data_IF_469088802762
#
_entry.id   IF_469088802762
#
_cell.length_a   1.000
_cell.length_b   1.000
_cell.length_c   1.000
_cell.angle_alpha   90.00
_cell.angle_beta   90.00
_cell.angle_gamma   90.00
#
_symmetry.space_group_name_H-M   'P 1'
#
loop_
_entity.id
_entity.type
_entity.pdbx_description
1 polymer ?
#
# COMPACT_ATOMS: atom_id res chain seq x y z
N UNK A 1 16.12 21.86 -5.61
CA UNK A 1 14.38 21.59 -6.50
C UNK A 1 14.11 20.20 -6.35
N UNK A 2 13.08 19.33 -6.16
CA UNK A 2 12.97 18.41 -6.67
C UNK A 2 12.35 18.20 -7.87
N UNK A 3 12.67 17.52 -8.98
CA UNK A 3 12.69 16.83 -9.88
C UNK A 3 12.31 15.53 -9.86
N UNK A 4 10.79 15.21 -10.52
CA UNK A 4 10.06 13.69 -10.81
C UNK A 4 9.53 13.76 -11.95
N UNK A 5 9.80 12.39 -13.06
CA UNK A 5 8.81 11.99 -13.73
C UNK A 5 8.25 11.05 -13.48
N UNK A 6 7.41 10.48 -14.36
CA UNK A 6 7.16 9.09 -14.58
C UNK A 6 6.56 8.86 -15.86
N UNK A 7 6.49 7.30 -16.55
CA UNK A 7 6.37 7.10 -17.74
C UNK A 7 5.82 5.77 -17.15
N UNK A 8 5.08 5.19 -17.93
CA UNK A 8 4.54 4.18 -18.24
C UNK A 8 4.34 3.13 -19.34
N UNK A 9 5.00 1.72 -19.68
CA UNK A 9 4.06 0.54 -21.35
C UNK A 9 3.69 -0.04 -20.59
N UNK A 10 2.63 -1.03 -21.83
CA UNK A 10 2.31 -2.08 -21.95
C UNK A 10 3.23 -2.79 -22.71
N UNK A 11 3.94 -2.81 -23.35
CA UNK A 11 4.38 -3.71 -24.27
C UNK A 11 5.21 -4.96 -23.24
N UNK A 12 5.15 -6.16 -24.39
CA UNK A 12 5.52 -7.34 -23.79
C UNK A 12 6.89 -7.98 -24.41
N UNK A 13 7.33 -6.97 -24.85
CA UNK A 13 8.90 -6.98 -24.59
C UNK A 13 9.20 -6.51 -22.84
N UNK A 14 10.25 -6.94 -22.02
CA UNK A 14 10.55 -6.38 -21.05
C UNK A 14 11.65 -5.39 -21.40
N UNK A 15 12.44 -5.67 -22.89
CA UNK A 15 13.53 -4.23 -22.35
C UNK A 15 12.80 -2.90 -22.67
N UNK A 16 11.69 -3.50 -24.39
CA UNK A 16 11.00 -2.24 -24.44
C UNK A 16 10.30 -1.39 -23.45
N UNK A 17 9.76 -2.29 -22.92
CA UNK A 17 8.81 -1.55 -21.39
C UNK A 17 9.60 -1.22 -20.74
N UNK A 18 10.51 -1.38 -20.24
CA UNK A 18 11.45 -0.91 -19.44
C UNK A 18 12.40 -0.07 -19.75
N UNK A 19 12.68 0.44 -21.20
CA UNK A 19 13.29 1.68 -21.63
C UNK A 19 12.36 2.25 -22.28
N UNK A 20 11.05 2.17 -22.50
CA UNK A 20 10.12 3.51 -23.18
C UNK A 20 9.71 4.17 -21.55
N UNK A 21 9.05 3.49 -20.27
CA UNK A 21 8.69 4.12 -19.19
C UNK A 21 9.69 4.88 -18.81
N UNK A 22 11.42 4.35 -18.44
CA UNK A 22 12.40 5.22 -17.87
C UNK A 22 12.27 6.49 -18.87
N UNK A 23 12.32 6.22 -20.40
CA UNK A 23 12.44 7.31 -21.30
C UNK A 23 11.59 8.28 -21.13
N UNK A 24 10.23 7.66 -20.61
CA UNK A 24 9.15 9.10 -20.32
C UNK A 24 9.52 9.95 -19.10
N UNK A 25 9.47 9.17 -18.46
CA UNK A 25 9.86 9.39 -16.83
C UNK A 25 11.00 10.38 -16.84
N UNK A 26 12.83 10.17 -17.38
CA UNK A 26 13.54 11.34 -17.76
C UNK A 26 12.72 12.65 -18.53
N UNK A 27 12.19 12.50 -19.39
CA UNK A 27 12.08 13.33 -20.11
C UNK A 27 10.80 14.15 -19.07
N UNK A 28 9.84 14.20 -18.57
CA UNK A 28 9.04 14.41 -18.28
C UNK A 28 9.98 14.82 -16.34
N UNK A 29 10.85 14.50 -16.45
CA UNK A 29 11.64 15.05 -15.06
C UNK A 29 12.83 16.16 -15.87
N UNK A 30 12.70 16.52 -17.08
CA UNK A 30 13.86 17.42 -17.57
C UNK A 30 15.26 16.97 -16.94
N UNK A 31 15.28 15.73 -17.32
CA UNK A 31 16.91 15.38 -16.39
C UNK A 31 17.26 14.37 -17.27
N UNK A 32 19.06 14.12 -17.86
CA UNK A 32 19.54 12.98 -18.02
C UNK A 32 19.99 12.27 -17.62
N UNK A 33 19.86 12.04 -16.77
CA UNK A 33 19.77 10.72 -15.76
C UNK A 33 19.54 10.69 -14.48
N UNK A 34 18.81 9.89 -13.86
CA UNK A 34 18.27 10.06 -12.60
C UNK A 34 19.36 9.44 -11.52
N UNK A 35 18.77 10.19 -10.15
CA UNK A 35 19.21 9.87 -8.88
C UNK A 35 18.88 8.82 -8.08
N UNK A 36 17.48 8.03 -8.40
CA UNK A 36 17.07 6.79 -8.09
C UNK A 36 16.05 6.44 -9.08
N UNK A 37 15.48 5.11 -9.30
CA UNK A 37 14.01 5.02 -10.31
C UNK A 37 13.49 3.96 -9.20
N UNK A 38 12.16 4.58 -9.33
CA UNK A 38 11.11 3.50 -8.57
C UNK A 38 10.26 2.32 -9.80
N UNK A 39 10.46 1.30 -10.01
CA UNK A 39 9.84 0.30 -10.67
C UNK A 39 8.71 -0.85 -10.50
N UNK A 40 7.50 -0.35 -10.70
CA UNK A 40 6.64 -1.43 -10.45
C UNK A 40 5.91 -2.08 -11.59
N UNK A 41 6.05 -3.69 -11.86
CA UNK A 41 6.10 -4.11 -12.84
C UNK A 41 4.98 -5.62 -12.94
N UNK A 42 4.27 -5.73 -13.70
CA UNK A 42 3.62 -6.90 -13.94
C UNK A 42 4.52 -8.29 -13.79
N UNK A 43 4.20 -9.29 -12.65
CA UNK A 43 5.30 -10.31 -12.57
C UNK A 43 5.84 -10.96 -13.61
N UNK A 44 4.76 -11.20 -15.06
CA UNK A 44 5.92 -11.72 -15.98
C UNK A 44 6.98 -11.47 -16.54
N UNK A 45 6.84 -9.98 -16.02
CA UNK A 45 8.31 -9.18 -16.64
C UNK A 45 9.47 -10.36 -15.75
N UNK A 46 9.26 -10.36 -14.54
CA UNK A 46 10.16 -11.42 -14.08
C UNK A 46 11.08 -12.39 -14.44
N UNK A 47 10.18 -12.97 -15.28
CA UNK A 47 11.09 -13.93 -15.85
C UNK A 47 12.11 -13.83 -16.68
N UNK A 48 12.55 -12.42 -17.24
CA UNK A 48 13.06 -11.50 -17.99
C UNK A 48 14.21 -10.55 -17.24
N UNK A 49 14.47 -11.03 -15.56
CA UNK A 49 15.19 -10.15 -14.87
C UNK A 49 16.33 -9.39 -15.40
N UNK A 50 17.14 -10.00 -16.18
CA UNK A 50 18.40 -9.27 -16.88
C UNK A 50 18.05 -7.90 -17.82
N UNK A 51 16.94 -8.34 -18.56
CA UNK A 51 16.80 -7.85 -19.54
C UNK A 51 16.00 -6.38 -18.79
N UNK A 52 14.99 -6.65 -17.71
CA UNK A 52 14.41 -5.40 -16.92
C UNK A 52 15.87 -4.66 -16.46
N UNK A 53 16.54 -4.72 -15.34
CA UNK A 53 17.34 -4.33 -14.65
C UNK A 53 18.67 -4.06 -15.67
N UNK A 54 18.91 -4.36 -16.46
CA UNK A 54 19.95 -3.93 -17.62
C UNK A 54 19.23 -2.23 -18.36
N UNK A 55 18.10 -2.62 -18.96
CA UNK A 55 17.05 -1.98 -19.67
C UNK A 55 17.01 -0.14 -18.19
N UNK A 56 16.66 -0.97 -17.51
CA UNK A 56 16.38 0.51 -16.30
C UNK A 56 17.89 1.38 -16.12
N UNK A 57 19.00 0.50 -15.82
CA UNK A 57 20.12 1.07 -15.38
C UNK A 57 20.36 1.72 -16.88
N UNK A 58 20.61 1.48 -17.23
CA UNK A 58 20.67 2.08 -18.83
C UNK A 58 20.45 3.25 -19.26
N UNK A 59 19.15 3.22 -19.37
CA UNK A 59 18.55 4.33 -19.09
C UNK A 59 18.33 5.19 -18.50
N UNK A 60 18.16 4.87 -17.37
CA UNK A 60 18.06 6.16 -16.32
C UNK A 60 19.67 6.33 -16.02
N UNK A 61 20.33 5.65 -16.29
CA UNK A 61 22.25 6.42 -16.14
C UNK A 61 22.59 5.55 -14.46
N UNK A 62 21.75 5.41 -13.52
CA UNK A 62 21.83 4.95 -12.20
C UNK A 62 21.73 3.07 -11.92
N UNK A 63 22.45 2.82 -10.73
CA UNK A 63 22.31 1.59 -10.31
C UNK A 63 21.35 1.69 -8.94
N UNK A 64 20.73 3.16 -8.74
CA UNK A 64 20.17 3.16 -7.75
C UNK A 64 18.13 2.67 -8.49
N UNK A 65 18.00 1.58 -8.09
CA UNK A 65 17.30 0.93 -9.00
C UNK A 65 16.24 0.22 -8.41
N UNK A 66 15.34 0.37 -7.49
CA UNK A 66 14.43 -0.37 -6.61
C UNK A 66 12.75 -0.55 -7.27
N UNK A 67 12.24 -1.69 -7.35
CA UNK A 67 10.78 -1.56 -7.02
C UNK A 67 9.90 -3.02 -6.93
N UNK A 68 9.02 -3.29 -7.01
CA UNK A 68 8.45 -4.67 -6.94
C UNK A 68 7.87 -4.82 -8.16
N UNK A 69 6.89 -6.25 -8.15
CA UNK A 69 5.83 -6.91 -9.00
C UNK A 69 4.85 -6.12 -8.65
N UNK A 70 3.77 -5.84 -9.21
CA UNK A 70 2.38 -5.26 -8.72
C UNK A 70 1.45 -6.24 -9.87
N UNK A 71 -0.02 -6.67 -9.80
CA UNK A 71 -1.12 -7.16 -10.38
C UNK A 71 -1.46 -5.76 -11.01
N UNK A 72 -1.37 -4.82 -10.94
CA UNK A 72 -1.46 -3.93 -12.10
C UNK A 72 -0.68 -2.33 -11.54
N UNK A 73 -0.95 -1.04 -12.42
CA UNK A 73 0.19 0.03 -12.19
C UNK A 73 -0.31 0.99 -12.22
N UNK A 74 -0.02 1.97 -11.78
CA UNK A 74 -0.37 3.36 -12.06
C UNK A 74 -0.08 4.66 -12.31
N UNK A 75 -0.37 5.20 -13.11
CA UNK A 75 0.34 6.83 -13.10
C UNK A 75 -0.51 8.14 -13.05
N UNK A 76 0.00 9.19 -13.75
CA UNK A 76 -0.75 10.35 -13.77
C UNK A 76 -1.42 10.03 -15.14
N UNK A 77 -1.05 8.94 -16.08
CA UNK A 77 -1.95 8.66 -17.51
C UNK A 77 -2.95 7.70 -17.30
N UNK A 78 -3.35 7.07 -16.21
CA UNK A 78 -4.31 6.22 -15.73
C UNK A 78 -3.54 5.05 -15.12
N UNK A 79 -4.24 3.63 -15.07
CA UNK A 79 -4.39 2.61 -14.67
C UNK A 79 -4.11 1.34 -15.38
N UNK A 80 -3.57 0.78 -15.20
CA UNK A 80 -3.21 -0.72 -16.05
C UNK A 80 -3.35 -2.02 -15.50
N UNK A 81 -4.64 -2.60 -15.33
CA UNK A 81 -5.06 -3.87 -14.26
C UNK A 81 -4.49 -4.90 -15.40
N UNK A 82 -3.88 -5.84 -14.75
CA UNK A 82 -3.41 -6.76 -15.82
C UNK A 82 -2.51 -6.60 -16.82
N UNK A 83 -1.93 -7.49 -17.53
CA UNK A 83 -1.57 -7.53 -19.04
C UNK A 83 0.28 -7.39 -18.37
N UNK A 84 0.58 -6.56 -19.28
CA UNK A 84 2.66 -6.61 -19.05
C UNK A 84 2.55 -5.07 -18.62
N UNK A 85 1.76 -4.34 -17.49
CA UNK A 85 1.94 -3.13 -17.29
C UNK A 85 3.42 -2.89 -16.30
N UNK A 86 4.45 -1.75 -16.79
CA UNK A 86 5.63 -1.55 -16.24
C UNK A 86 5.49 -0.10 -16.04
N UNK A 87 5.71 0.91 -14.90
CA UNK A 87 5.85 1.94 -14.62
C UNK A 87 6.73 2.51 -13.59
N UNK A 88 7.44 3.44 -14.13
CA UNK A 88 8.75 4.04 -13.95
C UNK A 88 8.34 5.17 -13.17
N UNK A 89 9.06 5.19 -11.79
CA UNK A 89 9.30 7.04 -11.83
C UNK A 89 10.76 7.14 -10.89
N UNK A 90 11.77 8.39 -11.84
CA UNK A 90 12.91 9.07 -12.20
C UNK A 90 12.66 10.03 -11.02
N UNK A 91 13.16 9.93 -10.37
CA UNK A 91 13.82 11.24 -8.85
C UNK A 91 15.10 11.44 -9.28
N UNK A 92 15.56 12.77 -9.24
CA UNK A 92 16.80 13.85 -9.18
C UNK A 92 16.48 14.98 -8.54
N UNK A 93 17.50 15.02 -7.59
CA UNK A 93 17.20 16.04 -6.50
C UNK A 93 18.71 16.60 -5.76
N UNK A 94 18.84 18.03 -5.95
CA UNK A 94 19.73 18.63 -4.82
C UNK A 94 19.23 18.37 -3.77
N UNK A 95 18.39 18.76 -3.31
CA UNK A 95 17.65 18.96 -1.86
C UNK A 95 16.56 17.37 -1.94
N UNK A 96 16.50 16.55 -2.31
CA UNK A 96 16.39 15.15 -1.99
C UNK A 96 17.08 13.71 -1.61
N UNK A 97 17.62 12.96 -0.79
CA UNK A 97 18.44 12.04 -1.10
C UNK A 97 17.58 11.31 -0.86
N UNK A 98 18.03 10.10 -1.96
CA UNK A 98 17.45 8.95 -2.13
C UNK A 98 18.31 7.87 -1.66
N UNK A 99 18.24 6.98 -1.05
CA UNK A 99 19.01 5.57 -0.69
C UNK A 99 17.75 4.37 -0.86
N UNK A 100 18.95 3.39 -1.52
CA UNK A 100 17.87 2.13 -1.68
C UNK A 100 18.19 0.91 -0.54
N UNK A 101 17.08 0.22 -0.61
CA UNK A 101 17.35 -0.51 0.91
C UNK A 101 17.08 -1.54 0.03
N UNK A 102 17.24 -2.79 0.43
CA UNK A 102 17.02 -4.26 0.10
C UNK A 102 17.88 -5.20 0.66
N UNK A 103 16.51 -6.24 1.39
CA UNK A 103 17.45 -6.99 2.49
C UNK A 103 16.60 -8.31 2.55
N UNK A 104 17.29 -9.40 2.26
CA UNK A 104 17.03 -10.91 1.70
C UNK A 104 17.84 -11.71 2.68
N UNK A 105 17.17 -12.94 3.08
CA UNK A 105 16.12 -13.32 3.20
C UNK A 105 15.03 -12.19 3.91
N UNK A 106 13.60 -12.48 3.25
CA UNK A 106 12.84 -11.63 4.34
C UNK A 106 12.13 -12.37 5.28
N UNK A 107 12.05 -13.62 5.31
CA UNK A 107 11.05 -14.83 5.94
C UNK A 107 12.06 -15.01 6.98
N UNK A 108 11.40 -14.99 8.44
CA UNK A 108 12.44 -15.21 9.54
C UNK A 108 13.02 -14.02 9.95
N UNK A 109 13.40 -13.45 9.04
CA UNK A 109 14.23 -12.17 9.45
C UNK A 109 13.46 -10.50 9.61
N UNK A 110 12.18 -10.59 9.94
CA UNK A 110 11.55 -9.52 9.74
C UNK A 110 12.15 -8.45 10.93
N UNK A 111 12.31 -8.69 12.19
CA UNK A 111 12.92 -8.12 13.00
C UNK A 111 14.06 -7.78 13.25
N UNK A 112 14.82 -8.45 12.46
CA UNK A 112 16.37 -7.98 12.55
C UNK A 112 16.30 -6.95 11.21
N UNK A 113 16.07 -7.07 10.14
CA UNK A 113 15.54 -5.79 9.33
C UNK A 113 14.84 -4.76 9.36
N UNK A 114 13.77 -5.16 10.59
CA UNK A 114 13.61 -3.65 11.26
C UNK A 114 14.47 -2.60 11.84
N UNK A 115 15.13 -3.77 12.58
CA UNK A 115 16.42 -3.03 13.92
C UNK A 115 17.25 -2.44 12.51
N UNK A 116 17.88 -2.82 11.14
CA UNK A 116 18.61 -2.46 10.49
C UNK A 116 18.53 -1.27 9.75
N UNK A 117 16.77 -1.32 9.28
CA UNK A 117 16.49 0.02 8.88
C UNK A 117 16.50 0.96 9.95
N UNK A 118 16.18 0.35 11.00
CA UNK A 118 16.37 1.91 12.34
C UNK A 118 17.51 2.57 12.20
N UNK A 119 18.75 1.58 11.78
CA UNK A 119 19.85 1.98 12.30
C UNK A 119 20.41 2.88 10.70
N UNK A 120 19.61 2.89 9.71
CA UNK A 120 19.99 3.54 8.65
C UNK A 120 19.10 4.66 8.41
N UNK A 121 18.04 4.71 9.23
CA UNK A 121 17.14 6.03 9.28
C UNK A 121 18.09 7.10 10.52
N UNK A 122 18.36 8.30 9.90
CA UNK A 122 19.40 9.37 10.76
C UNK A 122 18.18 10.08 12.04
N UNK A 123 18.40 10.22 13.03
CA UNK A 123 17.83 11.10 13.81
C UNK A 123 17.14 12.15 13.64
N UNK A 124 15.70 12.37 13.87
CA UNK A 124 14.70 12.99 13.31
C UNK A 124 14.74 14.25 13.45
N UNK A 125 16.00 15.22 13.24
CA UNK A 125 16.48 16.50 12.78
C UNK A 125 16.35 16.97 11.65
N UNK A 126 15.91 16.09 10.24
CA UNK A 126 15.75 16.16 8.95
C UNK A 126 14.41 16.76 8.71
N UNK A 127 13.95 17.23 7.96
CA UNK A 127 12.50 18.36 7.68
C UNK A 127 11.82 17.62 6.73
N UNK A 128 12.25 16.23 5.88
CA UNK A 128 11.71 14.96 5.34
C UNK A 128 12.10 14.15 5.61
N UNK A 129 11.56 13.16 5.88
CA UNK A 129 12.05 11.34 6.31
C UNK A 129 10.63 10.65 5.60
N UNK A 130 11.18 10.11 4.49
CA UNK A 130 10.13 8.57 4.37
C UNK A 130 10.67 8.01 4.06
N UNK A 131 10.08 6.59 5.02
CA UNK A 131 10.28 4.98 3.77
C UNK A 131 9.38 4.85 2.68
N UNK A 132 9.64 4.46 1.85
CA UNK A 132 8.91 2.99 1.07
C UNK A 132 9.35 1.89 0.74
N UNK A 133 8.70 1.31 1.33
CA UNK A 133 8.97 -0.64 1.36
C UNK A 133 7.77 -1.10 0.90
N UNK A 134 8.23 -1.76 0.14
CA UNK A 134 7.84 -3.11 -0.77
C UNK A 134 7.91 -4.41 -0.61
N UNK A 135 7.48 -5.12 0.56
CA UNK A 135 7.84 -6.53 1.37
C UNK A 135 7.31 -7.58 0.33
N UNK A 136 8.01 -8.47 -0.06
CA UNK A 136 7.27 -10.47 -0.68
C UNK A 136 6.10 -9.96 0.53
N UNK A 137 4.61 -10.61 -0.13
CA UNK A 137 3.25 -10.73 0.51
C UNK A 137 3.23 -12.11 0.76
N UNK A 138 4.37 -13.11 0.34
CA UNK A 138 4.28 -14.32 -0.03
C UNK A 138 5.15 -15.22 1.32
N UNK A 139 5.87 -14.22 1.63
CA UNK A 139 7.35 -14.82 2.32
C UNK A 139 7.42 -13.59 3.52
N UNK A 140 6.80 -13.26 4.16
CA UNK A 140 6.92 -12.19 5.21
C UNK A 140 5.79 -11.89 6.12
N UNK A 141 5.93 -11.59 7.50
CA UNK A 141 5.22 -11.05 8.31
C UNK A 141 5.82 -9.46 8.45
N UNK A 142 5.58 -8.37 7.51
CA UNK A 142 5.36 -7.03 7.55
C UNK A 142 5.60 -6.58 8.92
N UNK A 143 4.23 -6.77 9.20
CA UNK A 143 4.04 -6.38 10.73
C UNK A 143 4.84 -6.23 11.87
N UNK A 144 6.14 -7.39 11.50
CA UNK A 144 7.18 -7.56 12.52
C UNK A 144 8.05 -6.96 12.52
N UNK A 145 8.07 -6.22 11.09
CA UNK A 145 9.27 -5.21 10.97
C UNK A 145 9.26 -4.16 11.20
N UNK A 146 7.68 -3.39 11.20
CA UNK A 146 7.39 -2.33 11.36
C UNK A 146 7.58 -2.36 12.88
N UNK A 147 6.80 -3.38 13.41
CA UNK A 147 7.15 -3.36 15.32
C UNK A 147 8.24 -2.92 15.60
N UNK A 148 9.26 -3.84 15.16
CA UNK A 148 11.21 -3.44 15.78
C UNK A 148 11.51 -2.56 15.05
N UNK A 149 11.26 -1.47 13.82
CA UNK A 149 11.35 -0.25 13.27
C UNK A 149 11.01 0.65 14.62
N UNK A 150 9.91 0.65 14.84
CA UNK A 150 9.38 1.34 15.88
C UNK A 150 9.71 1.13 17.06
N UNK A 151 10.04 0.48 17.42
CA UNK A 151 10.97 0.01 19.02
C UNK A 151 12.11 0.36 19.08
N UNK A 152 13.32 -0.24 18.24
CA UNK A 152 14.16 1.19 18.15
C UNK A 152 14.45 2.42 17.56
N UNK A 153 13.64 2.49 16.82
CA UNK A 153 13.43 3.83 16.48
C UNK A 153 12.66 5.28 16.50
N UNK A 154 11.53 4.65 17.51
CA UNK A 154 10.06 5.66 17.48
C UNK A 154 9.45 5.66 16.36
N UNK A 155 8.63 6.48 15.93
CA UNK A 155 7.77 6.91 14.77
C UNK A 155 8.80 7.49 13.56
N UNK A 156 8.85 6.30 12.43
CA UNK A 156 8.92 7.08 11.10
C UNK A 156 8.12 6.42 10.14
N UNK A 157 7.97 7.77 9.46
CA UNK A 157 6.65 7.17 8.90
C UNK A 157 6.68 6.27 7.38
N UNK A 158 6.29 5.35 7.26
CA UNK A 158 6.41 3.95 6.42
C UNK A 158 5.28 4.47 5.16
N UNK A 159 5.43 4.06 4.14
CA UNK A 159 4.09 3.90 3.47
C UNK A 159 4.85 3.26 2.12
N UNK A 160 4.08 2.36 1.64
CA UNK A 160 3.99 1.27 0.50
C UNK A 160 3.05 0.14 0.19
N UNK A 161 3.56 -0.92 -0.16
CA UNK A 161 2.28 -1.62 -0.43
C UNK A 161 3.34 -3.47 -0.41
N UNK A 162 2.57 -4.40 -0.18
CA UNK A 162 3.04 -5.51 -0.42
C UNK A 162 3.23 -6.12 -1.94
N UNK A 163 4.61 -6.64 -2.53
CA UNK A 163 4.27 -6.97 -4.08
C UNK A 163 3.26 -8.10 -4.50
N UNK A 164 2.50 -7.40 -5.40
CA UNK A 164 1.48 -8.93 -5.71
C UNK A 164 1.79 -9.35 -7.19
N UNK A 165 0.27 -9.91 -7.79
CA UNK A 165 0.49 -10.85 -9.02
C UNK A 165 -0.33 -10.88 -9.28
N UNK A 166 -1.00 -11.45 -10.42
CA UNK A 166 -2.26 -11.87 -10.83
C UNK A 166 -2.59 -12.93 -10.70
N UNK A 167 -2.37 -14.21 -9.71
CA UNK A 167 -2.70 -14.94 -9.20
C UNK A 167 -2.07 -16.30 -10.29
N UNK A 168 -1.39 -16.34 -11.22
CA UNK A 168 -0.58 -17.12 -11.43
C UNK A 168 0.84 -17.91 -11.60
N UNK A 169 1.72 -16.53 -11.13
CA UNK A 169 2.88 -16.74 -11.28
C UNK A 169 2.72 -17.61 -9.17
N UNK A 170 2.72 -16.92 -8.64
CA UNK A 170 2.50 -18.34 -7.39
C UNK A 170 3.71 -17.53 -6.23
N UNK A 171 3.86 -16.28 -6.68
CA UNK A 171 4.99 -15.85 -6.19
C UNK A 171 5.36 -14.06 -6.67
N UNK A 172 5.50 -13.52 -5.96
CA UNK A 172 5.81 -12.27 -5.52
C UNK A 172 7.38 -11.51 -5.67
N UNK A 173 7.73 -10.58 -6.33
CA UNK A 173 9.05 -10.65 -6.85
C UNK A 173 9.80 -9.24 -6.31
N UNK A 174 10.84 -8.51 -6.03
CA UNK A 174 11.48 -7.46 -5.33
C UNK A 174 12.60 -7.14 -6.66
N UNK A 175 12.87 -6.05 -6.80
CA UNK A 175 13.98 -5.69 -7.58
C UNK A 175 14.60 -4.32 -6.59
N UNK A 176 15.84 -4.88 -7.08
CA UNK A 176 16.75 -3.94 -7.13
C UNK A 176 18.00 -3.85 -8.30
N UNK A 177 19.21 -2.92 -8.45
CA UNK A 177 19.94 -2.83 -9.18
C UNK A 177 20.73 -3.78 -9.72
N UNK A 178 21.08 -4.38 -8.37
CA UNK A 178 21.81 -5.91 -8.71
C UNK A 178 20.78 -7.16 -9.18
N UNK A 179 19.86 -7.19 -9.26
CA UNK A 179 18.55 -8.39 -10.03
C UNK A 179 17.19 -8.54 -9.47
N UNK A 180 16.66 -9.28 -9.79
CA UNK A 180 15.19 -9.54 -9.43
C UNK A 180 15.27 -10.78 -8.60
N UNK A 181 14.57 -10.96 -7.29
CA UNK A 181 13.61 -11.89 -6.68
C UNK A 181 13.12 -12.17 -5.76
N UNK A 182 12.56 -13.16 -4.82
CA UNK A 182 11.08 -13.06 -4.28
C UNK A 182 12.00 -13.48 -2.22
N UNK A 183 11.41 -13.55 -1.64
CA UNK A 183 11.44 -13.50 -0.25
C UNK A 183 12.56 -12.46 0.34
N UNK A 184 11.92 -11.27 -0.29
CA UNK A 184 13.15 -9.40 -0.07
C UNK A 184 11.88 -8.79 0.70
N UNK A 185 13.42 -7.84 0.84
CA UNK A 185 12.12 -6.35 1.12
C UNK A 185 12.91 -5.21 -0.08
N UNK A 186 12.31 -4.96 -1.12
CA UNK A 186 13.05 -3.41 -1.55
C UNK A 186 12.18 -2.29 -0.65
N UNK A 187 13.09 -0.90 -0.88
CA UNK A 187 12.56 0.12 -0.55
C UNK A 187 13.77 1.20 -0.68
N UNK A 188 12.75 2.38 -0.36
CA UNK A 188 13.40 3.44 -0.69
C UNK A 188 13.73 4.69 0.87
N UNK A 189 14.21 4.83 1.06
CA UNK A 189 14.30 5.80 2.13
C UNK A 189 14.93 7.19 1.40
N UNK A 190 14.11 8.33 2.01
CA UNK A 190 14.15 9.53 1.01
C UNK A 190 13.93 10.71 2.15
N UNK A 191 15.01 11.22 2.19
CA UNK A 191 15.54 12.39 3.23
C UNK A 191 16.04 13.85 2.90
N UNK A 192 15.56 14.97 3.23
CA UNK A 192 15.97 16.15 2.86
C UNK A 192 14.26 17.21 2.98
N UNK A 193 14.81 18.28 1.89
CA UNK A 193 13.93 19.41 2.26
C UNK A 193 12.74 19.16 1.79
N UNK A 194 11.70 18.49 1.98
CA UNK A 194 10.56 18.43 1.60
C UNK A 194 9.47 18.08 2.80
N UNK A 195 7.94 17.96 2.24
CA UNK A 195 7.57 17.62 3.34
C UNK A 195 6.11 16.30 2.62
N UNK A 196 5.71 15.48 3.81
CA UNK A 196 4.87 14.54 3.40
C UNK A 196 3.68 14.37 3.59
N UNK A 197 2.69 14.21 2.61
CA UNK A 197 1.24 14.18 3.09
C UNK A 197 0.62 13.12 2.92
N UNK A 198 0.59 12.39 3.84
CA UNK A 198 0.07 11.08 3.67
C UNK A 198 -1.55 10.91 4.03
N UNK A 199 -2.45 10.18 3.04
CA UNK A 199 -3.79 9.99 3.56
C UNK A 199 -4.13 9.11 2.84
N UNK A 200 -5.67 8.17 3.72
CA UNK A 200 -5.53 6.77 3.90
C UNK A 200 -7.27 6.97 2.99
N UNK A 201 -7.75 6.11 1.80
CA UNK A 201 -9.10 5.92 1.46
C UNK A 201 -9.17 4.57 1.43
N UNK A 202 -10.45 4.10 2.23
CA UNK A 202 -11.31 2.97 2.63
C UNK A 202 -12.04 2.56 1.64
N UNK A 203 -11.70 1.07 1.21
CA UNK A 203 -13.09 0.15 0.40
C UNK A 203 -14.11 -0.38 1.09
N UNK A 204 -13.67 -0.48 2.58
CA UNK A 204 -14.72 -1.16 3.34
C UNK A 204 -15.56 0.23 4.17
N UNK A 205 -16.59 0.42 4.56
CA UNK A 205 -17.66 1.41 4.98
C UNK A 205 -18.38 0.69 6.35
N UNK A 206 -18.07 1.08 7.08
CA UNK A 206 -19.16 0.52 8.86
C UNK A 206 -20.64 0.41 7.95
N UNK A 207 -21.15 -1.00 8.72
CA UNK A 207 -22.61 -1.20 8.38
C UNK A 207 -23.29 -1.41 9.88
N UNK A 208 -22.09 -1.39 11.03
CA UNK A 208 -22.60 -1.89 12.46
C UNK A 208 -22.04 -0.61 13.00
N UNK A 209 -22.63 -0.16 14.06
CA UNK A 209 -22.44 0.39 15.50
C UNK A 209 -20.74 -0.15 15.78
N UNK A 210 -19.94 -0.02 16.48
CA UNK A 210 -19.30 -0.24 17.50
C UNK A 210 -19.50 -1.22 18.33
N UNK A 211 -19.03 -2.17 18.60
CA UNK A 211 -18.98 -3.48 19.40
C UNK A 211 -18.09 -3.96 20.50
N UNK A 212 -18.18 -4.85 21.63
CA UNK A 212 -17.53 -5.35 21.95
C UNK A 212 -17.21 -6.52 22.10
N UNK A 213 -15.54 -7.47 21.63
CA UNK A 213 -15.58 -8.56 22.22
C UNK A 213 -15.92 -9.09 23.27
N UNK A 214 -16.85 -9.40 23.92
CA UNK A 214 -16.88 -10.20 24.94
C UNK A 214 -16.02 -11.69 25.29
N UNK A 215 -15.79 -12.28 24.14
CA UNK A 215 -14.80 -13.43 24.73
C UNK A 215 -14.45 -13.82 23.12
N UNK A 216 -13.41 -14.53 23.22
CA UNK A 216 -12.51 -14.87 22.21
C UNK A 216 -11.11 -16.06 22.80
N UNK A 217 -10.30 -16.52 21.55
CA UNK A 217 -9.26 -17.39 21.55
C UNK A 217 -8.52 -17.26 20.39
N UNK A 218 -7.55 -16.19 20.64
CA UNK A 218 -6.53 -15.97 19.63
C UNK A 218 -7.17 -15.02 18.44
N UNK A 219 -7.37 -16.10 17.64
CA UNK A 219 -8.23 -15.11 16.26
C UNK A 219 -9.87 -15.83 16.44
N UNK A 220 -10.19 -16.58 17.11
CA UNK A 220 -11.62 -16.82 17.04
C UNK A 220 -12.39 -16.20 18.24
N UNK A 221 -13.14 -15.89 17.31
CA UNK A 221 -14.21 -14.59 18.28
C UNK A 221 -15.45 -15.54 18.39
N UNK A 222 -15.81 -16.35 20.13
CA UNK A 222 -17.02 -16.83 20.30
C UNK A 222 -18.05 -15.72 20.39
N UNK A 223 -18.03 -14.26 21.22
CA UNK A 223 -18.74 -14.05 22.08
C UNK A 223 -18.70 -11.89 21.33
N UNK A 224 -19.76 -11.48 21.22
CA UNK A 224 -20.09 -10.24 20.48
C UNK A 224 -21.06 -9.49 21.54
N UNK A 225 -21.10 -8.60 22.34
CA UNK A 225 -21.82 -7.91 23.39
C UNK A 225 -22.67 -9.45 23.92
N UNK A 226 -21.84 -10.04 24.34
CA UNK A 226 -22.26 -11.49 25.12
C UNK A 226 -23.26 -12.20 24.50
N UNK A 227 -23.45 -12.01 23.18
CA UNK A 227 -24.01 -12.74 22.42
C UNK A 227 -22.86 -13.81 21.63
N UNK A 228 -23.90 -14.72 20.56
CA UNK A 228 -22.63 -15.33 19.99
C UNK A 228 -22.38 -14.67 18.51
N UNK A 229 -20.83 -14.57 18.22
CA UNK A 229 -20.68 -14.02 17.31
C UNK A 229 -21.02 -14.21 15.43
N UNK A 230 -21.13 -14.98 15.22
CA UNK A 230 -21.89 -15.61 13.90
C UNK A 230 -23.60 -15.15 14.13
N UNK A 231 -24.27 -14.85 15.45
CA UNK A 231 -25.72 -14.51 15.68
C UNK A 231 -25.30 -12.98 15.25
N UNK A 232 -25.30 -12.75 15.86
CA UNK A 232 -24.28 -11.15 15.70
C UNK A 232 -23.90 -10.67 14.33
N UNK A 233 -23.32 -11.40 13.36
CA UNK A 233 -22.62 -11.58 12.17
C UNK A 233 -24.52 -11.74 11.15
N UNK A 234 -24.43 -12.42 11.54
CA UNK A 234 -26.01 -13.04 10.80
C UNK A 234 -27.15 -11.98 10.87
N UNK A 235 -27.23 -11.28 12.12
CA UNK A 235 -28.27 -10.05 11.98
C UNK A 235 -28.24 -8.51 11.37
N UNK A 236 -26.88 -8.50 10.77
CA UNK A 236 -26.68 -8.08 9.83
C UNK A 236 -26.28 -8.11 8.42
N UNK A 237 -26.83 -9.57 8.31
CA UNK A 237 -27.38 -9.23 6.26
C UNK A 237 -28.67 -9.21 6.12
N UNK A 238 -28.83 -8.48 5.19
CA UNK A 238 -29.73 -8.34 4.38
C UNK A 238 -29.82 -9.02 2.47
N UNK A 239 -31.17 -9.45 2.94
CA UNK A 239 -31.57 -9.67 1.37
C UNK A 239 -30.73 -10.67 0.48
N UNK A 240 -29.87 -10.97 -0.29
CA UNK A 240 -29.05 -12.33 -0.57
C UNK A 240 -28.05 -12.12 0.01
N UNK A 241 -27.56 -11.47 0.63
CA UNK A 241 -26.33 -11.91 1.38
C UNK A 241 -26.95 -12.53 3.07
N UNK A 242 -28.15 -12.68 3.09
CA UNK A 242 -28.99 -13.47 4.42
C UNK A 242 -28.94 -15.11 3.89
N UNK A 243 -28.86 -15.59 2.94
CA UNK A 243 -29.36 -16.66 2.48
C UNK A 243 -28.17 -17.44 2.16
N UNK A 244 -27.39 -16.02 1.41
CA UNK A 244 -25.53 -17.34 1.38
C UNK A 244 -24.81 -16.53 2.49
N UNK A 245 -24.01 -17.14 3.17
CA UNK A 245 -23.31 -16.83 4.20
C UNK A 245 -21.40 -17.06 3.51
N UNK A 246 -21.41 -17.03 2.20
CA UNK A 246 -20.08 -17.86 1.55
C UNK A 246 -20.00 -16.02 1.09
N UNK A 247 -21.19 -16.30 -0.07
CA UNK A 247 -21.18 -15.35 -0.38
C UNK A 247 -20.68 -13.51 0.65
N UNK A 248 -21.65 -13.45 1.69
CA UNK A 248 -21.40 -12.67 2.69
C UNK A 248 -20.22 -12.25 3.33
N UNK A 249 -19.13 -13.50 3.33
CA UNK A 249 -17.42 -13.66 3.86
C UNK A 249 -16.96 -13.06 2.46
N UNK A 250 -17.47 -12.89 1.02
CA UNK A 250 -16.30 -12.28 0.57
C UNK A 250 -16.59 -10.60 0.03
N UNK A 251 -17.62 -10.00 1.09
CA UNK A 251 -17.90 -8.71 1.07
C UNK A 251 -18.15 -8.10 2.07
N UNK A 252 -18.27 -9.28 3.12
CA UNK A 252 -18.23 -8.40 4.85
C UNK A 252 -17.07 -8.82 5.68
N UNK A 253 -16.34 -7.93 6.50
CA UNK A 253 -15.07 -7.83 7.18
C UNK A 253 -15.33 -7.39 8.33
N UNK A 254 -14.73 -7.56 9.70
CA UNK A 254 -14.32 -6.93 10.59
C UNK A 254 -13.56 -5.96 10.55
N UNK A 255 -13.67 -4.65 10.83
CA UNK A 255 -12.62 -3.46 11.26
C UNK A 255 -12.27 -3.75 12.98
N UNK A 256 -11.06 -3.59 12.97
CA UNK A 256 -10.29 -3.76 14.40
C UNK A 256 -10.25 -1.94 14.52
N UNK A 257 -9.54 -1.65 15.63
CA UNK A 257 -8.76 -0.52 16.19
C UNK A 257 -7.50 -0.73 16.09
N UNK A 258 -6.92 0.56 15.29
CA UNK A 258 -5.94 0.67 14.83
C UNK A 258 -4.91 1.08 16.22
N UNK A 259 -5.07 1.60 17.02
CA UNK A 259 -4.88 1.72 18.60
C UNK A 259 -5.46 0.98 19.53
N UNK A 260 -5.12 -0.13 19.89
CA UNK A 260 -5.52 -1.28 20.62
C UNK A 260 -5.63 -0.64 22.15
N UNK A 261 -4.61 0.54 22.60
CA UNK A 261 -4.74 1.02 23.88
C UNK A 261 -5.80 2.21 23.93
N UNK A 262 -5.71 3.13 22.64
CA UNK A 262 -7.40 3.47 22.50
C UNK A 262 -8.48 2.95 22.63
N UNK A 263 -8.55 2.06 22.13
CA UNK A 263 -9.48 0.74 22.05
C UNK A 263 -10.89 1.28 21.48
N UNK A 264 -10.64 2.34 20.05
CA UNK A 264 -11.88 2.88 19.48
C UNK A 264 -11.88 2.82 18.04
N UNK A 265 -12.71 2.20 17.40
CA UNK A 265 -12.96 2.30 15.78
C UNK A 265 -13.79 3.71 15.33
N UNK A 266 -13.30 4.34 15.34
CA UNK A 266 -13.83 5.83 14.99
C UNK A 266 -13.60 5.69 13.20
N UNK A 267 -14.69 6.57 12.40
CA UNK A 267 -14.71 6.95 10.94
C UNK A 267 -13.09 7.03 10.38
N UNK A 268 -12.79 5.73 9.65
CA UNK A 268 -11.55 6.14 9.22
C UNK A 268 -10.38 5.30 9.78
N UNK A 269 -10.79 5.05 10.59
CA UNK A 269 -9.65 4.47 11.78
C UNK A 269 -9.76 3.22 12.42
N UNK A 270 -9.63 2.25 11.62
CA UNK A 270 -9.48 0.90 11.65
C UNK A 270 -9.55 0.52 10.58
N UNK A 271 -8.74 -0.74 10.89
CA UNK A 271 -8.19 -2.11 10.19
C UNK A 271 -9.04 -2.84 9.72
N UNK A 272 -9.32 -3.52 8.32
CA UNK A 272 -10.27 -4.48 7.58
C UNK A 272 -9.35 -5.79 8.07
N UNK A 273 -9.93 -6.55 7.93
CA UNK A 273 -9.38 -7.78 8.98
C UNK A 273 -10.91 -9.11 7.68
N UNK A 274 -10.06 -9.99 6.85
CA UNK A 274 -10.62 -11.26 6.61
C UNK A 274 -11.64 -11.64 7.60
N UNK A 275 -13.05 -12.08 7.55
CA UNK A 275 -13.80 -13.40 8.32
C UNK A 275 -13.10 -14.50 7.50
N UNK A 276 -11.82 -15.43 8.13
CA UNK A 276 -11.67 -16.38 7.39
C UNK A 276 -12.09 -17.62 7.61
N UNK A 277 -13.28 -17.70 8.53
CA UNK A 277 -14.07 -18.71 8.32
C UNK A 277 -15.12 -18.61 9.88
N UNK A 278 -15.94 -19.76 9.40
CA UNK A 278 -17.36 -19.94 10.46
C UNK A 278 -17.42 -21.37 11.21
N UNK A 279 -17.96 -21.92 12.16
CA UNK A 279 -18.45 -22.41 13.13
C UNK A 279 -19.45 -22.20 13.46
N UNK A 280 -20.35 -22.86 12.80
CA UNK A 280 -22.33 -22.61 12.79
C UNK A 280 -22.57 -23.64 14.14
N UNK A 281 -21.87 -24.80 14.31
CA UNK A 281 -22.26 -25.23 15.37
C UNK A 281 -21.78 -24.58 17.23
N UNK A 282 -21.01 -23.86 16.72
CA UNK A 282 -20.07 -23.26 18.13
C UNK A 282 -20.78 -21.84 17.95
N UNK A 283 -21.32 -20.95 16.86
CA UNK A 283 -21.47 -19.81 16.83
C UNK A 283 -20.19 -18.63 16.68
N UNK A 284 -19.27 -19.58 16.29
CA UNK A 284 -17.57 -18.55 16.35
C UNK A 284 -17.40 -18.14 14.81
N UNK A 285 -16.88 -16.76 14.67
CA UNK A 285 -16.26 -16.57 13.59
C UNK A 285 -14.48 -16.36 13.74
N UNK A 286 -14.15 -16.71 12.67
CA UNK A 286 -13.01 -16.55 12.69
C UNK A 286 -12.07 -15.31 11.85
N UNK A 287 -11.18 -14.54 12.52
CA UNK A 287 -10.94 -13.27 11.54
C UNK A 287 -8.99 -13.67 11.54
N UNK A 288 -9.03 -12.68 10.57
CA UNK A 288 -7.20 -12.80 10.14
C UNK A 288 -6.77 -12.17 10.66
N UNK A 289 -6.42 -12.26 11.99
CA UNK A 289 -6.20 -11.11 13.30
C UNK A 289 -6.28 -11.89 14.55
N UNK A 290 -5.01 -11.77 15.62
CA UNK A 290 -5.29 -11.97 16.81
C UNK A 290 -5.88 -10.86 17.57
N UNK A 291 -7.13 -11.29 18.32
CA UNK A 291 -8.24 -10.10 18.97
C UNK A 291 -8.17 -10.67 20.67
N UNK A 292 -8.65 -9.89 21.49
CA UNK A 292 -8.85 -9.64 22.84
C UNK A 292 -9.88 -9.75 23.74
N UNK A 293 -10.29 -10.06 24.22
CA UNK A 293 -11.31 -9.59 25.45
C UNK A 293 -11.30 -8.22 25.57
N UNK A 294 -12.42 -7.63 25.52
CA UNK A 294 -12.65 -6.35 25.56
C UNK A 294 -12.18 -5.37 24.66
N UNK A 295 -11.63 -5.99 23.19
CA UNK A 295 -11.46 -5.19 22.03
C UNK A 295 -12.71 -4.86 21.82
N UNK A 296 -12.45 -3.74 20.81
CA UNK A 296 -13.76 -2.87 19.33
C UNK A 296 -14.29 -3.20 18.59
N UNK A 297 -14.80 -3.77 17.98
CA UNK A 297 -14.58 -4.20 17.03
C UNK A 297 -16.11 -3.24 15.69
N UNK A 298 -16.19 -3.28 14.44
CA UNK A 298 -17.31 -2.93 13.83
C UNK A 298 -17.29 -4.03 12.61
N UNK A 299 -18.23 -4.44 12.14
CA UNK A 299 -17.98 -4.78 10.50
C UNK A 299 -18.67 -3.78 9.56
N UNK A 300 -17.77 -4.45 8.97
CA UNK A 300 -17.39 -3.51 7.13
C UNK A 300 -17.53 -4.09 6.19
N UNK A 301 -18.25 -3.40 5.06
CA UNK A 301 -18.96 -3.85 3.94
C UNK A 301 -18.02 -3.44 2.70
N UNK A 302 -17.37 -4.33 1.76
CA UNK A 302 -16.90 -3.74 0.49
C UNK A 302 -17.95 -2.84 -0.36
N UNK A 303 -17.95 -1.74 -0.72
CA UNK A 303 -19.16 -1.16 -1.72
C UNK A 303 -17.92 0.18 -2.37
N UNK A 304 -18.25 -0.45 -4.12
CA UNK A 304 -17.73 0.67 -4.45
C UNK A 304 -18.47 2.27 -4.81
N UNK A 305 -19.92 2.03 -4.47
CA UNK A 305 -20.25 3.71 -4.14
C UNK A 305 -19.25 4.55 -3.32
N UNK A 306 -19.49 3.80 -1.65
CA UNK A 306 -19.12 4.66 -0.90
C UNK A 306 -17.56 4.40 -0.97
N UNK A 307 -16.98 3.62 -1.13
CA UNK A 307 -14.94 3.65 -1.41
C UNK A 307 -14.88 4.79 -2.95
N UNK A 308 -16.18 5.29 -3.43
CA UNK A 308 -15.53 6.41 -4.25
C UNK A 308 -16.10 7.86 -3.00
N UNK A 309 -17.00 7.81 -2.37
CA UNK A 309 -17.07 9.15 -1.55
C UNK A 309 -16.28 8.99 -0.13
N UNK A 310 -15.47 8.17 -0.10
CA UNK A 310 -14.38 8.53 0.88
C UNK A 310 -13.44 9.05 0.30
N UNK A 311 -13.02 8.09 -0.92
CA UNK A 311 -11.95 8.87 -1.79
C UNK A 311 -11.72 10.16 -2.01
N UNK A 312 -12.89 10.76 -2.19
CA UNK A 312 -13.44 11.99 -2.94
C UNK A 312 -13.25 13.00 -1.46
N UNK A 313 -13.79 12.17 0.42
CA UNK A 313 -13.11 12.97 0.85
C UNK A 313 -12.03 13.05 1.42
N UNK A 314 -10.93 11.90 1.05
CA UNK A 314 -9.69 12.09 1.22
C UNK A 314 -8.97 12.91 0.99
N UNK A 315 -9.45 12.69 -1.03
CA UNK A 315 -8.27 13.69 -1.55
C UNK A 315 -8.77 15.28 -1.54
N UNK A 316 -9.94 15.91 -0.74
CA UNK A 316 -10.15 16.81 -0.04
C UNK A 316 -9.39 17.29 1.02
N UNK A 317 -9.55 16.48 1.51
CA UNK A 317 -8.42 16.67 3.17
C UNK A 317 -7.17 16.66 2.13
N UNK A 318 -6.59 16.46 1.32
CA UNK A 318 -5.14 15.96 0.71
C UNK A 318 -5.13 17.88 0.15
N UNK A 319 -6.54 18.35 -0.44
CA UNK A 319 -6.08 19.30 -1.24
C UNK A 319 -6.05 20.51 -0.15
N UNK A 320 -6.36 20.26 0.80
CA UNK A 320 -6.39 21.02 2.06
C UNK A 320 -5.08 21.45 2.77
N UNK A 321 -4.33 20.07 3.24
CA UNK A 321 -3.18 19.87 3.60
C UNK A 321 -2.07 20.81 2.61
N UNK A 322 -2.44 20.38 1.78
CA UNK A 322 -1.44 20.75 0.51
C UNK A 322 -1.35 22.95 0.80
N UNK A 323 -2.41 23.03 1.04
CA UNK A 323 -2.76 24.77 1.05
C UNK A 323 -2.40 25.46 -0.07
N UNK A 324 -2.74 25.28 -1.19
CA UNK A 324 -2.86 25.71 -2.55
C UNK A 324 -0.80 25.22 -3.14
N UNK A 325 -0.07 24.69 -2.55
CA UNK A 325 1.42 23.71 -3.00
C UNK A 325 0.73 22.89 -3.84
N UNK A 326 1.70 22.84 -5.51
CA UNK A 326 1.66 21.71 -5.74
C UNK A 326 2.64 20.61 -5.53
N UNK A 327 2.22 19.50 -5.57
CA UNK A 327 3.25 17.96 -5.46
C UNK A 327 4.31 18.30 -6.48
N UNK A 328 5.50 18.02 -5.97
CA UNK A 328 6.51 17.55 -6.51
C UNK A 328 6.41 16.38 -7.51
N UNK A 329 5.82 15.46 -6.29
CA UNK A 329 5.82 13.93 -7.09
C UNK A 329 4.42 13.80 -6.31
N UNK A 330 4.00 12.11 -6.33
CA UNK A 330 3.51 11.69 -5.33
C UNK A 330 3.72 9.83 -5.42
N UNK A 331 2.91 9.13 -4.61
CA UNK A 331 2.93 7.34 -4.62
C UNK A 331 1.30 7.22 -4.49
N UNK A 332 1.10 6.25 -5.17
CA UNK A 332 -0.47 5.68 -4.97
C UNK A 332 -0.20 4.39 -4.94
N UNK A 333 -0.47 3.89 -3.74
CA UNK A 333 -0.56 2.45 -3.13
C UNK A 333 -2.15 1.94 -2.56
N UNK A 334 -2.19 0.99 -3.41
CA UNK A 334 -3.68 0.82 -4.27
C UNK A 334 -4.02 -0.52 -3.53
N UNK A 335 -5.09 -1.37 -3.06
CA UNK A 335 -5.05 -2.75 -2.57
C UNK A 335 -5.47 -3.49 -4.17
N UNK A 336 -5.17 -4.28 -4.41
CA UNK A 336 -5.70 -5.46 -5.46
C UNK A 336 -6.97 -5.83 -5.23
N UNK A 337 -7.57 -5.70 -4.37
CA UNK A 337 -9.21 -5.53 -4.34
C UNK A 337 -9.74 -4.28 -4.23
N UNK A 338 -9.31 -3.11 -4.90
CA UNK A 338 -9.54 -2.16 -5.49
C UNK A 338 -9.71 -2.08 -6.79
N UNK A 339 -9.33 -0.93 -7.78
CA UNK A 339 -9.83 -0.82 -9.10
C UNK A 339 -10.84 -1.82 -9.59
N UNK A 340 -10.76 -2.20 -10.71
CA UNK A 340 -12.51 -2.55 -11.67
C UNK A 340 -12.83 -3.88 -10.85
N UNK A 341 -12.07 -4.50 -9.77
CA UNK A 341 -12.98 -5.49 -8.63
C UNK A 341 -13.83 -4.47 -7.63
N UNK A 342 -13.41 -3.83 -7.36
CA UNK A 342 -14.44 -3.04 -6.53
C UNK A 342 -15.06 -2.07 -7.31
N UNK A 343 -14.91 -0.96 -7.99
CA UNK A 343 -15.50 -0.25 -8.95
C UNK A 343 -16.34 -0.76 -10.45
N UNK A 344 -16.04 -1.88 -10.67
CA UNK A 344 -16.86 -2.46 -11.41
C UNK A 344 -16.00 -2.15 -13.57
N UNK A 345 -15.04 -0.96 -13.53
CA UNK A 345 -14.43 -0.50 -14.47
C UNK A 345 -13.02 0.29 -13.79
N UNK A 346 -12.06 0.22 -14.97
CA UNK A 346 -10.85 0.65 -14.16
C UNK A 346 -10.64 1.69 -14.31
N UNK A 347 -9.55 2.74 -13.60
CA UNK A 347 -9.20 3.95 -13.92
C UNK A 347 -9.97 4.87 -12.70
N UNK A 348 -10.92 4.48 -11.93
CA UNK A 348 -11.48 5.49 -10.89
C UNK A 348 -10.37 6.17 -10.04
N UNK A 349 -9.88 5.32 -9.50
CA UNK A 349 -8.98 6.15 -8.34
C UNK A 349 -8.09 7.45 -9.20
N UNK A 350 -7.32 7.11 -10.38
CA UNK A 350 -6.32 8.12 -10.87
C UNK A 350 -7.43 8.67 -11.59
N UNK A 351 -8.86 8.29 -11.77
CA UNK A 351 -9.29 9.79 -12.58
C UNK A 351 -9.92 11.00 -11.81
N UNK A 352 -10.35 10.48 -10.27
CA UNK A 352 -10.48 11.47 -8.98
C UNK A 352 -9.40 12.17 -8.46
N UNK A 353 -8.16 11.35 -8.29
CA UNK A 353 -6.15 12.11 -8.07
C UNK A 353 -6.45 12.98 -9.01
N UNK A 354 -6.65 12.64 -10.30
CA UNK A 354 -6.35 13.77 -11.24
C UNK A 354 -7.67 14.88 -11.32
N UNK A 355 -8.64 14.74 -10.91
CA UNK A 355 -9.71 15.82 -11.09
C UNK A 355 -9.29 16.47 -10.06
N UNK A 356 -8.73 15.94 -8.70
CA UNK A 356 -8.72 16.89 -7.77
C UNK A 356 -7.64 17.42 -7.48
N UNK A 357 -6.75 17.19 -7.94
CA UNK A 357 -5.04 17.50 -7.55
C UNK A 357 -4.36 18.02 -8.89
N UNK A 358 -4.94 17.58 -9.87
CA UNK A 358 -4.22 18.35 -11.85
C UNK A 358 -3.25 16.85 -12.05
N UNK A 359 -2.38 17.58 -12.86
CA UNK A 359 -1.25 16.94 -13.39
C UNK A 359 -0.23 17.24 -12.47
N UNK A 360 0.51 15.71 -12.77
CA UNK A 360 1.88 15.70 -11.36
C UNK A 360 1.95 14.52 -11.29
N UNK A 361 4.03 13.99 -10.98
CA UNK A 361 4.35 12.99 -11.34
C UNK A 361 3.56 11.95 -10.32
N UNK A 362 3.18 10.70 -10.77
CA UNK A 362 2.28 10.14 -9.59
C UNK A 362 2.63 8.68 -10.29
N UNK A 363 3.23 7.76 -9.20
CA UNK A 363 3.28 6.55 -9.41
C UNK A 363 2.41 5.84 -8.26
N UNK A 364 2.10 4.61 -8.87
CA UNK A 364 1.44 3.50 -8.13
C UNK A 364 1.17 2.16 -8.50
N UNK A 365 0.77 1.28 -7.50
CA UNK A 365 0.64 -0.07 -7.91
C UNK A 365 -0.76 -0.61 -7.02
N UNK A 366 -0.56 -1.88 -7.83
CA UNK A 366 -2.05 -2.54 -6.88
C UNK A 366 -0.96 -3.59 -6.01
N UNK A 367 -1.10 -3.52 -4.91
CA UNK A 367 -0.57 -4.69 -3.72
C UNK A 367 -1.35 -5.65 -3.42
N UNK A 368 -0.90 -6.60 -2.76
CA UNK A 368 -1.24 -7.20 -1.41
C UNK A 368 -1.83 -6.78 -0.09
N UNK A 369 -1.17 -5.74 0.14
CA UNK A 369 -1.64 -4.79 1.15
C UNK A 369 -1.03 -3.83 1.20
N UNK A 370 -1.44 -2.42 1.96
CA UNK A 370 -1.00 -0.88 2.33
C UNK A 370 -0.18 -1.43 3.30
N UNK A 371 0.90 -0.24 3.48
CA UNK A 371 1.49 -0.14 4.53
C UNK A 371 1.28 1.85 4.68
N UNK A 372 0.82 2.07 5.55
CA UNK A 372 0.55 3.74 5.89
C UNK A 372 0.98 3.95 7.69
N UNK A 373 1.28 5.08 7.54
CA UNK A 373 0.97 5.72 9.51
C UNK A 373 -0.34 6.00 9.96
N UNK A 374 -1.19 5.55 11.21
CA UNK A 374 -2.22 5.59 11.62
C UNK A 374 -1.59 6.56 13.02
N UNK A 375 -1.82 8.25 12.98
CA UNK A 375 -1.39 8.35 14.22
C UNK A 375 -0.08 8.56 14.43
N UNK A 376 0.66 7.88 15.21
CA UNK A 376 2.00 7.75 15.31
C UNK A 376 2.42 6.03 15.44
N UNK A 377 1.87 5.21 14.50
CA UNK A 377 2.20 4.14 14.50
C UNK A 377 1.87 3.94 13.03
N UNK A 378 2.62 3.24 12.22
CA UNK A 378 2.90 2.33 10.86
C UNK A 378 1.80 1.05 11.24
N UNK A 379 1.02 1.18 10.25
CA UNK A 379 0.35 -0.07 10.51
C UNK A 379 0.52 -0.99 8.91
N UNK A 380 -0.46 -2.15 9.01
CA UNK A 380 -0.53 -2.37 7.13
C UNK A 380 -2.42 -2.58 6.98
N UNK A 381 -2.54 -2.14 6.49
CA UNK A 381 -4.04 -1.75 5.62
C UNK A 381 -4.42 -3.25 4.27
N UNK A 382 -5.62 -3.27 4.62
CA UNK A 382 -6.51 -4.01 3.63
C UNK A 382 -7.35 -3.30 2.99
N UNK A 383 -7.35 -3.40 1.74
CA UNK A 383 -8.72 -3.05 1.35
C UNK A 383 -8.92 -1.59 1.35
N UNK A 384 -7.85 -0.60 1.01
CA UNK A 384 -8.00 0.66 1.10
C UNK A 384 -6.38 1.18 -0.21
N UNK A 385 -6.52 2.34 -0.67
CA UNK A 385 -5.89 3.31 -0.81
C UNK A 385 -4.78 4.29 -0.34
N UNK A 386 -3.74 3.97 -0.30
CA UNK A 386 -2.50 5.12 0.13
C UNK A 386 -1.88 6.07 -0.57
N UNK A 387 -2.38 7.37 -0.55
CA UNK A 387 -2.16 8.48 -0.98
C UNK A 387 -1.20 9.38 -0.34
N UNK A 388 0.19 9.08 -0.90
CA UNK A 388 1.49 10.16 -0.36
C UNK A 388 1.83 11.49 -1.82
N UNK A 389 1.54 12.32 -1.03
CA UNK A 389 1.77 13.68 -1.69
C UNK A 389 3.21 13.95 -1.15
N UNK A 390 4.16 14.60 -2.20
CA UNK A 390 5.32 15.15 -1.76
C UNK A 390 5.83 16.25 -2.09
N UNK A 391 6.07 17.60 -0.74
CA UNK A 391 6.07 19.20 -1.66
C UNK A 391 7.58 19.17 -1.07
N UNK A 392 8.02 20.20 -1.96
CA UNK A 392 9.42 20.89 -1.71
C UNK A 392 8.90 22.02 -0.74
N UNK A 393 9.81 22.34 -0.01
CA UNK A 393 10.16 23.30 1.43
C UNK A 393 10.00 24.22 0.53
N UNK A 394 9.34 25.07 0.53
CA UNK A 394 9.71 26.83 -0.44
C UNK A 394 10.89 27.33 -0.14
N UNK A 395 11.86 28.04 -1.11
CA UNK A 395 12.96 28.38 -0.61
C UNK A 395 13.11 29.55 -0.47
#
# INVERSE_FOLDING_TARGET
MIRAGVGQSVDASTARAAGEAVQMALAQAGVSKADAVLVFFAAEHAARERELVESVRRVAGTDCVIGCSATGIMTASGEVEGGHGLAAMVLGAEQLHCRPLFFQPLREREFDIGVQLAGMVPPSEATGSLLALFPDTYNGQPQRLLESLHDERGFTPVVGAGASENGTAQATYQLSGAGVTNNAVAGLYLDGAFQAHIEITQGCQPISDPMVITKCERNLIYEINERPALEVFSSLLKGPLAADLRRALMVLFVGLPADRLINSVSAGKYLVRNIIGIDPDKGILGVAEEVSEGESLIFVMRDGQRAREDLTQMLQRQVNNLGGRKPAFGFYFNCCARGSSLYGIPGIDSAYIKQALGDFPLIGMFGGYELAPLGRANHLFAYTGVLTLVTGEDA
#
